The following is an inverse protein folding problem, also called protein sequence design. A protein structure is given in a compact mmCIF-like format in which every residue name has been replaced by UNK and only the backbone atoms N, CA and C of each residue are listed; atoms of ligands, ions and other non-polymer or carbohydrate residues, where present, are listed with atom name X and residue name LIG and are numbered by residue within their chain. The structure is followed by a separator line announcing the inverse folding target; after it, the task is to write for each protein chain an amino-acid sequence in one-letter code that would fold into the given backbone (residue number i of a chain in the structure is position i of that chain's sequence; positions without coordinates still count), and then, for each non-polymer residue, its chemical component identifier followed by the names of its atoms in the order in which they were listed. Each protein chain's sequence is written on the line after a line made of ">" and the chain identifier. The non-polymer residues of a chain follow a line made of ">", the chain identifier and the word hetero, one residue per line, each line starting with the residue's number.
data_IF_685522452456
#
_entry.id   IF_685522452456
#
_cell.length_a   1.000
_cell.length_b   1.000
_cell.length_c   1.000
_cell.angle_alpha   90.00
_cell.angle_beta   90.00
_cell.angle_gamma   90.00
#
_symmetry.space_group_name_H-M   'P 1'
#
loop_
_entity.id
_entity.type
_entity.pdbx_description
1 polymer ?
#
# COMPACT_ATOMS: atom_id res chain seq x y z
N UNK A 1 4.20 9.20 3.81
CA UNK A 1 4.52 8.03 5.19
C UNK A 1 3.44 7.64 5.52
N UNK A 2 3.05 8.89 6.69
CA UNK A 2 2.05 8.17 7.67
C UNK A 2 1.04 7.25 6.74
N UNK A 3 0.36 7.47 5.65
CA UNK A 3 -0.15 5.74 5.28
C UNK A 3 0.62 4.66 4.80
N UNK A 4 1.74 4.56 5.08
CA UNK A 4 2.68 3.39 4.68
C UNK A 4 2.72 3.22 5.64
N UNK A 5 2.81 3.75 6.99
CA UNK A 5 2.96 3.27 7.80
C UNK A 5 2.27 2.78 8.80
N UNK A 6 0.72 3.07 8.78
CA UNK A 6 -0.26 2.62 9.35
C UNK A 6 -1.07 1.72 8.70
N UNK A 7 -0.17 1.46 7.39
CA UNK A 7 -0.30 -0.03 6.41
C UNK A 7 0.12 -0.86 7.23
N UNK A 8 1.31 -0.91 7.37
CA UNK A 8 2.34 -1.86 7.60
C UNK A 8 1.93 -2.40 9.11
N UNK A 9 1.62 -1.49 10.32
CA UNK A 9 0.81 -2.00 11.41
C UNK A 9 -0.27 -2.70 11.42
N UNK A 10 -1.19 -2.47 10.36
CA UNK A 10 -2.74 -3.45 10.33
C UNK A 10 -1.73 -4.38 10.24
N UNK A 11 -0.98 -4.65 9.06
CA UNK A 11 -0.95 -6.22 8.45
C UNK A 11 -0.42 -7.30 9.57
N UNK A 12 0.81 -6.53 10.47
CA UNK A 12 1.73 -6.52 11.89
C UNK A 12 0.71 -7.03 12.66
N UNK A 13 -0.46 -6.19 13.24
CA UNK A 13 -1.35 -6.66 14.25
C UNK A 13 -2.53 -7.71 14.15
N UNK A 14 -3.05 -7.63 13.03
CA UNK A 14 -4.43 -8.39 12.13
C UNK A 14 -4.31 -9.42 11.11
N UNK A 15 -2.96 -9.29 10.48
CA UNK A 15 -2.77 -10.31 9.37
C UNK A 15 -2.99 -9.76 8.03
N UNK A 16 -2.84 -10.65 7.04
CA UNK A 16 -3.65 -10.33 5.71
C UNK A 16 -4.88 -10.88 5.69
N UNK A 17 -5.64 -10.15 5.15
CA UNK A 17 -7.13 -10.48 4.85
C UNK A 17 -7.23 -10.83 3.73
N UNK A 18 -8.60 -12.15 3.79
CA UNK A 18 -8.74 -12.98 2.59
C UNK A 18 -8.69 -11.94 1.33
N UNK A 19 -9.63 -10.93 1.33
CA UNK A 19 -9.92 -10.36 0.11
C UNK A 19 -10.16 -8.42 0.52
N UNK A 20 -9.82 -7.94 -0.40
CA UNK A 20 -9.76 -6.04 0.10
C UNK A 20 -10.61 -5.85 -1.21
N UNK A 21 -12.10 -4.80 -0.54
CA UNK A 21 -12.44 -4.43 -1.37
C UNK A 21 -12.07 -2.94 -2.24
N UNK A 22 -11.79 -2.63 -3.29
CA UNK A 22 -11.29 -1.26 -3.83
C UNK A 22 -12.47 -0.75 -4.70
N UNK A 23 -12.46 0.43 -4.72
CA UNK A 23 -13.55 1.22 -5.11
C UNK A 23 -12.52 1.93 -6.79
N UNK A 24 -13.12 1.92 -7.75
CA UNK A 24 -12.51 1.89 -9.19
C UNK A 24 -12.22 3.88 -9.02
N UNK A 25 -11.82 3.75 -8.18
CA UNK A 25 -11.20 5.12 -8.16
C UNK A 25 -9.63 5.26 -9.34
N UNK A 26 -9.67 6.12 -9.79
CA UNK A 26 -8.69 6.77 -11.36
C UNK A 26 -6.79 6.04 -10.70
N UNK A 27 -7.20 6.16 -9.45
CA UNK A 27 -5.57 6.04 -8.95
C UNK A 27 -5.28 4.29 -8.92
N UNK A 28 -6.79 3.43 -9.04
CA UNK A 28 -5.96 1.88 -9.03
C UNK A 28 -6.81 1.54 -10.60
N UNK A 29 -7.18 2.55 -11.58
CA UNK A 29 -7.05 1.82 -12.95
C UNK A 29 -6.42 3.15 -13.78
N UNK A 30 -5.59 2.90 -14.53
CA UNK A 30 -5.09 3.95 -15.74
C UNK A 30 -5.80 3.59 -16.63
N UNK A 31 -6.63 4.52 -16.87
CA UNK A 31 -7.65 4.73 -18.32
C UNK A 31 -6.63 5.08 -19.55
N UNK A 32 -5.93 3.76 -19.61
CA UNK A 32 -5.75 4.00 -20.86
C UNK A 32 -5.69 2.93 -22.24
N UNK A 33 -6.59 3.17 -23.09
CA UNK A 33 -7.23 2.41 -23.97
C UNK A 33 -6.58 1.39 -24.65
N UNK A 34 -5.19 1.10 -24.19
CA UNK A 34 -4.36 0.15 -24.53
C UNK A 34 -3.91 -0.58 -23.60
N UNK A 35 -5.27 -0.85 -22.47
CA UNK A 35 -4.43 -2.07 -21.57
C UNK A 35 -5.82 -2.99 -21.47
N UNK A 36 -6.71 -2.93 -22.44
CA UNK A 36 -7.53 -4.01 -22.34
C UNK A 36 -6.76 -5.48 -23.05
N UNK A 37 -5.89 -5.58 -23.58
CA UNK A 37 -5.21 -6.52 -24.52
C UNK A 37 -3.88 -7.24 -23.40
N UNK A 38 -4.00 -5.86 -21.85
CA UNK A 38 -2.24 -6.61 -21.76
C UNK A 38 -2.91 -7.13 -20.06
N UNK A 39 -2.89 -8.51 -19.68
CA UNK A 39 -3.31 -8.80 -18.30
C UNK A 39 -1.70 -8.52 -17.28
N UNK A 40 -1.16 -7.87 -17.53
CA UNK A 40 0.35 -7.46 -17.16
C UNK A 40 0.26 -6.08 -16.40
N UNK A 41 -0.81 -5.12 -16.71
CA UNK A 41 -1.00 -3.85 -16.12
C UNK A 41 -1.85 -3.98 -15.18
N UNK A 42 -0.87 -4.62 -13.68
CA UNK A 42 -1.28 -4.62 -12.23
C UNK A 42 -0.67 -3.13 -11.89
N UNK A 43 -1.64 -2.46 -11.36
CA UNK A 43 -1.28 -1.40 -10.22
C UNK A 43 -0.13 -1.46 -9.60
N UNK A 44 0.33 -0.83 -8.89
CA UNK A 44 1.74 -1.21 -7.69
C UNK A 44 1.01 -1.39 -6.72
N UNK A 45 -0.20 -1.30 -6.42
CA UNK A 45 -0.87 -1.42 -5.16
C UNK A 45 -1.15 -3.46 -5.60
N UNK A 46 -1.96 -3.42 -7.05
CA UNK A 46 -2.78 -4.74 -7.00
C UNK A 46 -2.12 -5.84 -7.24
N UNK A 47 -0.19 -5.48 -8.05
CA UNK A 47 0.67 -6.42 -7.59
C UNK A 47 1.40 -6.81 -5.82
N UNK A 48 1.50 -5.39 -5.47
CA UNK A 48 1.57 -6.31 -4.01
C UNK A 48 0.59 -6.89 -3.22
N UNK A 49 -0.32 -6.53 -3.49
CA UNK A 49 -1.92 -7.09 -2.53
C UNK A 49 -1.51 -8.82 -3.60
N UNK A 50 -1.99 -8.85 -4.67
CA UNK A 50 -2.45 -10.45 -5.03
C UNK A 50 -1.43 -11.17 -5.47
N UNK A 51 0.21 -10.56 -6.06
CA UNK A 51 0.88 -10.99 -6.40
C UNK A 51 1.84 -11.73 -4.98
N UNK A 52 2.17 -10.33 -4.30
CA UNK A 52 3.18 -10.76 -3.31
C UNK A 52 2.94 -11.00 -1.80
N UNK A 53 1.40 -10.83 -2.10
CA UNK A 53 0.76 -11.33 -0.43
C UNK A 53 -0.46 -12.34 -0.55
N UNK A 54 -1.20 -13.04 -2.09
CA UNK A 54 -1.88 -13.32 -2.46
C UNK A 54 -3.06 -12.76 -1.46
N UNK A 55 -3.32 -11.94 -1.23
CA UNK A 55 -4.56 -11.01 -1.37
C UNK A 55 -5.35 -10.46 -2.08
N UNK A 56 -6.93 -11.11 -3.03
CA UNK A 56 -7.52 -11.07 -3.68
C UNK A 56 -8.10 -9.34 -3.50
N UNK A 57 -8.43 -8.82 -4.97
CA UNK A 57 -8.87 -7.38 -4.84
C UNK A 57 -9.90 -8.15 -5.25
N UNK A 58 -11.33 -7.04 -4.58
CA UNK A 58 -12.54 -6.84 -5.32
C UNK A 58 -12.97 -5.80 -5.82
N UNK A 59 -13.11 -5.41 -7.11
CA UNK A 59 -13.49 -4.32 -7.55
C UNK A 59 -14.88 -3.87 -7.24
N UNK A 60 -15.59 -3.04 -6.33
CA UNK A 60 -16.60 -2.35 -6.06
C UNK A 60 -17.51 -1.76 -7.55
N UNK A 61 -18.37 -2.94 -8.16
CA UNK A 61 -18.72 -2.05 -8.69
C UNK A 61 -20.51 -2.05 -8.83
N UNK A 62 -20.83 -1.37 -7.35
CA UNK A 62 -21.94 -0.97 -7.00
C UNK A 62 -21.96 0.88 -6.37
N UNK A 63 -22.79 1.58 -6.74
CA UNK A 63 -22.66 3.19 -6.84
C UNK A 63 -23.08 2.93 -4.91
N UNK A 64 -23.66 2.06 -4.97
CA UNK A 64 -24.14 2.73 -2.64
C UNK A 64 -22.85 1.94 -2.09
N UNK A 65 -21.99 1.28 -2.41
CA UNK A 65 -20.75 1.09 -1.67
C UNK A 65 -19.35 2.24 -1.81
N UNK A 66 -19.46 2.96 -3.18
CA UNK A 66 -19.35 3.88 -3.29
C UNK A 66 -19.21 4.84 -2.71
N UNK A 67 -20.48 5.70 -2.49
CA UNK A 67 -20.78 6.67 -1.99
C UNK A 67 -20.68 6.48 -0.57
N UNK A 68 -21.00 5.37 -0.09
CA UNK A 68 -20.24 5.44 1.36
C UNK A 68 -19.22 5.41 2.06
N UNK A 69 -18.09 4.93 0.85
CA UNK A 69 -16.92 4.94 1.50
C UNK A 69 -16.10 6.01 0.98
N UNK A 70 -16.45 7.02 -0.18
CA UNK A 70 -16.21 8.83 -0.04
C UNK A 70 -16.73 9.25 0.80
N UNK A 71 -17.86 9.23 1.33
CA UNK A 71 -17.75 9.82 2.49
C UNK A 71 -17.46 10.18 3.86
N UNK A 72 -16.78 8.31 3.90
CA UNK A 72 -16.53 8.21 5.00
C UNK A 72 -14.64 8.61 4.29
N UNK A 73 -14.16 8.26 3.96
CA UNK A 73 -12.65 9.02 3.94
C UNK A 73 -12.69 11.03 3.57
N UNK A 74 -13.25 11.59 3.12
CA UNK A 74 -13.89 12.84 2.95
C UNK A 74 -14.05 13.09 4.48
N UNK A 75 -14.89 12.60 5.37
CA UNK A 75 -14.88 12.90 7.10
C UNK A 75 -13.76 13.09 7.80
N UNK A 76 -12.87 11.59 7.33
CA UNK A 76 -11.77 10.87 8.28
C UNK A 76 -10.52 11.89 7.55
N UNK A 77 -10.66 12.46 6.40
CA UNK A 77 -9.49 13.38 6.43
C UNK A 77 -9.64 15.03 6.57
N UNK A 78 -10.64 14.97 6.56
CA UNK A 78 -11.35 16.54 7.20
C UNK A 78 -10.49 16.20 8.58
N UNK A 79 -11.19 15.52 9.48
CA UNK A 79 -11.67 15.36 10.67
C UNK A 79 -9.46 15.36 11.55
N UNK A 80 -9.26 14.19 9.99
CA UNK A 80 -7.46 14.29 11.53
C UNK A 80 -7.03 14.87 10.98
N UNK A 81 -6.69 16.08 9.93
CA UNK A 81 -6.24 16.98 9.92
C UNK A 81 -6.60 18.37 11.38
N UNK A 82 -7.70 18.26 11.24
CA UNK A 82 -8.42 19.04 12.57
C UNK A 82 -7.54 18.43 14.12
N UNK A 83 -7.74 17.32 14.08
CA UNK A 83 -7.55 16.66 15.68
C UNK A 83 -6.20 16.79 15.20
N UNK A 84 -5.44 16.61 14.94
CA UNK A 84 -3.60 16.73 14.60
C UNK A 84 -3.59 18.21 14.91
N UNK A 85 -4.11 19.17 14.20
CA UNK A 85 -3.77 20.62 14.40
C UNK A 85 -3.93 21.14 15.53
N UNK A 86 -5.29 20.29 16.37
CA UNK A 86 -5.92 20.78 17.59
C UNK A 86 -4.81 20.17 18.68
N UNK A 87 -4.61 18.97 18.46
CA UNK A 87 -2.61 18.37 19.45
C UNK A 87 -1.65 18.64 19.20
N UNK A 88 -1.13 20.06 18.39
CA UNK A 88 0.03 21.03 17.59
C UNK A 88 0.73 20.37 17.46
N UNK A 89 0.51 18.87 16.59
CA UNK A 89 1.66 17.93 16.29
C UNK A 89 1.93 18.46 14.80
N UNK A 90 3.50 18.78 14.81
CA UNK A 90 3.72 19.03 13.38
C UNK A 90 4.79 18.34 12.71
N UNK A 91 5.58 16.87 13.69
CA UNK A 91 6.04 16.04 13.14
C UNK A 91 5.33 14.83 12.68
N UNK A 92 6.05 13.98 12.13
CA UNK A 92 5.13 12.99 11.05
C UNK A 92 5.62 11.98 12.12
N UNK A 93 6.64 11.60 12.89
CA UNK A 93 6.76 10.89 13.77
C UNK A 93 5.75 10.72 14.97
N UNK A 94 5.03 12.14 15.76
CA UNK A 94 4.29 12.34 16.23
C UNK A 94 2.64 11.64 15.84
N UNK A 95 2.64 12.52 14.64
CA UNK A 95 1.57 12.06 13.88
C UNK A 95 1.27 10.51 13.77
N UNK A 96 2.14 9.88 13.74
CA UNK A 96 2.03 8.68 13.54
C UNK A 96 1.78 7.80 14.89
N UNK A 97 2.00 8.29 15.86
CA UNK A 97 2.16 8.11 17.50
C UNK A 97 -0.01 8.32 17.36
N UNK A 98 0.57 9.49 17.13
CA UNK A 98 -1.34 9.72 17.56
C UNK A 98 -2.32 9.47 17.11
N UNK A 99 -1.72 8.89 15.55
CA UNK A 99 -2.95 8.05 14.72
C UNK A 99 -3.24 7.07 15.43
N UNK A 100 -2.32 5.82 15.94
CA UNK A 100 -2.44 5.16 16.54
C UNK A 100 -2.95 4.84 17.61
N UNK A 101 -2.13 5.61 18.88
CA UNK A 101 -2.91 5.86 20.14
C UNK A 101 -3.96 6.22 20.29
N UNK A 102 -4.17 7.70 19.79
CA UNK A 102 -5.67 8.34 19.99
C UNK A 102 -6.76 8.12 19.17
N UNK A 103 -6.23 8.84 17.87
CA UNK A 103 -7.49 8.83 16.77
C UNK A 103 -7.78 7.63 16.58
N UNK A 104 -7.72 6.62 16.25
CA UNK A 104 -8.23 5.40 15.79
C UNK A 104 -8.63 4.67 16.90
N UNK A 105 -8.21 4.48 17.72
CA UNK A 105 -9.24 4.06 19.44
C UNK A 105 -10.23 4.70 19.59
N UNK A 106 -9.80 6.10 19.61
CA UNK A 106 -11.35 7.31 19.57
C UNK A 106 -12.63 7.21 18.70
N UNK A 107 -11.99 6.96 17.23
CA UNK A 107 -12.75 6.64 15.83
C UNK A 107 -13.54 5.31 16.36
N UNK A 108 -12.98 4.90 16.24
CA UNK A 108 -13.79 3.14 16.69
C UNK A 108 -14.76 2.92 17.31
N UNK A 109 -14.14 3.53 19.26
CA UNK A 109 -15.47 3.69 20.18
C UNK A 109 -16.52 4.41 19.65
N UNK A 110 -16.29 5.19 18.12
CA UNK A 110 -17.55 6.14 18.31
C UNK A 110 -18.30 5.36 17.08
N UNK A 111 -17.39 4.71 16.03
CA UNK A 111 -18.16 4.33 14.85
C UNK A 111 -18.00 3.13 14.62
N UNK A 112 -17.36 2.34 15.36
CA UNK A 112 -17.41 0.83 14.74
C UNK A 112 -18.84 0.03 14.86
N UNK A 113 -18.98 -0.72 14.19
CA UNK A 113 -20.23 -1.41 14.10
C UNK A 113 -20.11 -2.71 14.53
N UNK A 114 -20.52 -3.62 15.27
CA UNK A 114 -20.56 -4.95 15.79
C UNK A 114 -20.88 -5.42 14.52
N UNK A 115 -19.67 -6.34 13.57
CA UNK A 115 -20.16 -7.68 13.04
C UNK A 115 -20.78 -8.07 12.87
N UNK A 116 -22.03 -8.62 11.91
CA UNK A 116 -22.55 -9.43 11.84
C UNK A 116 -22.58 -11.41 11.51
N UNK A 117 -21.34 -11.08 11.81
CA UNK A 117 -20.80 -12.59 11.62
C UNK A 117 -19.62 -12.17 12.53
N UNK A 118 -19.26 -13.19 13.44
CA UNK A 118 -17.87 -13.11 14.32
C UNK A 118 -16.53 -13.66 13.53
N UNK A 119 -16.32 -14.20 12.28
CA UNK A 119 -15.85 -14.77 11.21
C UNK A 119 -14.10 -13.88 11.34
N UNK A 120 -13.47 -14.33 11.77
CA UNK A 120 -12.02 -13.47 11.62
C UNK A 120 -11.39 -14.33 10.66
N UNK A 121 -11.57 -13.65 9.11
CA UNK A 121 -10.94 -14.03 8.22
C UNK A 121 -9.53 -13.80 7.53
N UNK A 122 -8.60 -13.44 8.65
CA UNK A 122 -7.05 -12.74 8.51
C UNK A 122 -6.40 -14.33 8.56
N UNK A 123 -5.69 -14.46 7.95
CA UNK A 123 -4.56 -15.19 7.62
C UNK A 123 -3.07 -14.71 8.52
N UNK A 124 -2.60 -15.04 8.84
CA UNK A 124 -1.06 -14.53 9.73
C UNK A 124 -0.21 -14.54 8.41
N UNK A 125 0.48 -13.75 8.85
CA UNK A 125 2.16 -13.09 7.46
C UNK A 125 2.96 -14.57 7.64
N UNK A 126 3.01 -14.96 6.98
CA UNK A 126 4.52 -15.98 6.90
C UNK A 126 5.64 -14.75 7.01
N UNK A 127 7.07 -15.80 7.58
CA UNK A 127 8.31 -14.96 7.94
C UNK A 127 8.71 -14.58 6.89
N UNK A 128 8.99 -14.90 5.93
CA UNK A 128 9.53 -13.96 4.69
C UNK A 128 8.18 -12.63 4.54
N UNK A 129 7.40 -12.95 4.22
CA UNK A 129 6.10 -11.62 4.47
C UNK A 129 6.35 -10.78 4.89
N UNK A 130 6.58 -11.26 6.13
CA UNK A 130 6.99 -9.83 7.84
C UNK A 130 8.60 -9.10 7.56
N UNK A 131 9.33 -9.92 7.42
CA UNK A 131 10.56 -9.77 7.10
C UNK A 131 10.78 -8.76 5.72
N UNK A 132 9.63 -8.88 4.83
CA UNK A 132 9.99 -7.93 3.22
C UNK A 132 8.41 -7.25 3.29
N UNK A 133 7.83 -6.70 4.33
CA UNK A 133 6.83 -5.99 4.07
C UNK A 133 6.90 -4.77 3.54
N UNK A 134 8.33 -4.06 3.91
CA UNK A 134 8.42 -2.47 3.37
C UNK A 134 8.73 -2.54 2.17
N UNK A 135 9.16 -4.08 1.71
CA UNK A 135 9.87 -4.31 0.18
C UNK A 135 8.34 -4.38 -0.43
N UNK A 136 7.56 -5.37 -0.20
CA UNK A 136 6.33 -5.58 -0.52
C UNK A 136 5.24 -4.51 -1.15
N UNK A 137 5.38 -3.86 -0.22
CA UNK A 137 4.64 -2.11 0.11
C UNK A 137 5.27 -1.15 -0.92
N UNK A 138 6.72 -0.91 -1.27
CA UNK A 138 7.17 0.12 -1.91
C UNK A 138 6.93 0.00 -3.22
N UNK A 139 7.33 1.21 -4.00
CA UNK A 139 6.92 1.11 -5.59
C UNK A 139 8.21 0.81 -6.31
N UNK A 140 7.87 -0.86 -6.86
CA UNK A 140 8.77 -1.00 -7.67
C UNK A 140 8.85 -0.64 -9.34
N UNK A 141 10.03 0.19 -9.79
CA UNK A 141 10.04 -0.46 -10.85
C UNK A 141 11.07 -0.86 -11.61
N UNK A 142 10.96 -1.26 -12.99
CA UNK A 142 11.60 -2.00 -13.63
C UNK A 142 12.64 -1.47 -14.20
N UNK A 143 14.22 -1.58 -14.02
CA UNK A 143 15.07 -0.53 -15.01
C UNK A 143 16.01 -1.50 -15.59
N UNK A 144 16.82 -1.19 -16.78
CA UNK A 144 17.59 -2.01 -17.33
C UNK A 144 18.98 -1.81 -17.02
N UNK A 145 19.93 -2.59 -16.80
CA UNK A 145 21.41 -2.39 -16.41
C UNK A 145 21.87 -2.00 -17.63
N UNK A 146 23.19 -0.56 -17.67
CA UNK A 146 24.05 -0.18 -18.82
C UNK A 146 25.06 -1.16 -18.90
N UNK A 147 25.38 -0.93 -19.63
CA UNK A 147 26.66 -2.02 -20.65
C UNK A 147 28.07 -1.60 -19.09
N UNK A 148 27.95 -0.39 -18.58
CA UNK A 148 28.62 0.48 -17.74
C UNK A 148 28.32 -0.31 -16.35
N UNK A 149 27.24 -1.22 -15.95
CA UNK A 149 26.62 -1.12 -14.81
C UNK A 149 25.88 -0.15 -14.52
N UNK A 150 25.48 0.52 -14.75
CA UNK A 150 24.73 2.04 -14.06
C UNK A 150 23.08 1.97 -14.57
N UNK A 151 22.71 2.11 -13.44
CA UNK A 151 21.41 1.96 -13.63
C UNK A 151 20.65 3.30 -13.18
N UNK A 152 19.68 4.00 -14.49
CA UNK A 152 19.27 5.28 -14.34
C UNK A 152 18.14 5.28 -13.73
N UNK A 153 17.86 6.27 -12.63
CA UNK A 153 16.63 6.84 -12.12
C UNK A 153 16.07 8.16 -12.11
N UNK A 154 15.32 8.29 -12.98
CA UNK A 154 14.78 10.02 -13.54
C UNK A 154 15.82 10.58 -14.36
N UNK A 155 16.68 11.60 -13.26
CA UNK A 155 17.93 12.24 -13.71
C UNK A 155 19.08 12.24 -12.90
N UNK A 156 19.04 11.03 -12.35
CA UNK A 156 20.20 10.35 -10.77
C UNK A 156 20.35 8.46 -12.00
N UNK A 157 21.83 9.07 -11.94
CA UNK A 157 22.58 7.51 -12.31
C UNK A 157 23.20 7.09 -10.48
N UNK A 158 23.13 5.69 -11.00
CA UNK A 158 22.89 4.96 -9.83
C UNK A 158 24.11 3.89 -10.32
N UNK A 159 25.67 4.00 -9.66
CA UNK A 159 26.86 2.79 -10.21
C UNK A 159 26.16 1.52 -9.30
N UNK A 160 26.29 0.51 -9.79
CA UNK A 160 26.51 -0.70 -9.26
C UNK A 160 27.43 -0.93 -8.06
N UNK A 161 27.36 -1.30 -7.41
CA UNK A 161 28.39 -2.06 -6.45
C UNK A 161 29.27 -3.12 -7.02
N UNK A 162 30.37 -3.14 -6.78
CA UNK A 162 31.24 -4.39 -7.21
C UNK A 162 30.83 -5.85 -6.68
N UNK A 163 30.73 -5.90 -5.20
CA UNK A 163 30.12 -6.91 -4.75
C UNK A 163 28.24 -6.12 -4.60
N UNK A 164 27.79 -7.86 -5.12
CA UNK A 164 26.51 -8.11 -5.04
C UNK A 164 26.06 -9.15 -4.44
N UNK A 165 25.01 -9.12 -4.03
CA UNK A 165 24.39 -10.16 -3.52
C UNK A 165 23.88 -11.66 -4.54
N UNK A 166 23.88 -10.87 -5.52
CA UNK A 166 23.51 -11.76 -6.72
C UNK A 166 24.48 -11.64 -8.15
N UNK A 167 24.29 -12.41 -9.24
CA UNK A 167 24.84 -12.10 -10.20
C UNK A 167 23.81 -10.87 -11.24
N UNK A 168 24.49 -9.91 -11.47
CA UNK A 168 23.83 -9.15 -12.41
C UNK A 168 24.68 -8.85 -13.73
N UNK A 169 23.63 -9.21 -14.57
CA UNK A 169 24.84 -8.78 -15.89
C UNK A 169 24.34 -7.86 -16.85
N UNK A 170 25.26 -7.09 -17.79
CA UNK A 170 24.74 -5.89 -18.70
C UNK A 170 23.51 -6.45 -19.36
N UNK A 171 22.51 -5.35 -19.63
CA UNK A 171 20.84 -5.37 -20.06
C UNK A 171 20.08 -6.08 -19.66
N UNK A 172 20.41 -6.64 -18.19
CA UNK A 172 19.73 -7.14 -17.10
C UNK A 172 18.72 -6.27 -16.55
N UNK A 173 17.35 -6.73 -16.34
CA UNK A 173 16.19 -6.13 -15.91
C UNK A 173 16.00 -6.02 -14.46
N UNK A 174 16.92 -5.43 -13.72
CA UNK A 174 16.23 -5.15 -12.04
C UNK A 174 14.72 -4.47 -11.92
N UNK A 175 14.78 -5.09 -10.65
CA UNK A 175 13.27 -4.16 -10.34
C UNK A 175 13.81 -3.78 -8.90
N UNK A 176 14.03 -1.91 -8.71
CA UNK A 176 13.98 -1.67 -7.69
C UNK A 176 12.57 -1.04 -6.52
#
# INVERSE_FOLDING_TARGET
>A
MVFAHLKILYFEKHGKPLSIYLDRLRTYKQNLKSVFDNPNCLTQFQRAMETDMGIKIIHAFSPQAKGRTERLLNTLQDRLVKELRLAGISTIEEANKFCEQVFIPKFNAKFSVIPAKKGNLHKPLTKFEKDNLDKILSVRKTRVVNNDFTVRDESKWYQLAEKQPCLVLRKDRLVE
#
